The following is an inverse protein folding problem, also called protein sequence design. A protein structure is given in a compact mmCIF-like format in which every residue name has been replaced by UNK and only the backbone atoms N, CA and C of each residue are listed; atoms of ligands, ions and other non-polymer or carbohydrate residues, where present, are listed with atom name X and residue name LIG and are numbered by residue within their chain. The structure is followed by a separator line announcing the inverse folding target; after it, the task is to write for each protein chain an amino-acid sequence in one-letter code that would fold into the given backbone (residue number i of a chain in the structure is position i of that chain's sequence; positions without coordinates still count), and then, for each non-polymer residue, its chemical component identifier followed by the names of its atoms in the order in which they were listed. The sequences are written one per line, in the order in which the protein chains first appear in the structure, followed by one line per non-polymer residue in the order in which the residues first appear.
data_IF_008364541076
#
_entry.id   IF_008364541076
#
_cell.length_a   1.000
_cell.length_b   1.000
_cell.length_c   1.000
_cell.angle_alpha   90.00
_cell.angle_beta   90.00
_cell.angle_gamma   90.00
#
_symmetry.space_group_name_H-M   'P 1'
#
loop_
_entity.id
_entity.type
_entity.pdbx_description
1 polymer ?
#
# COMPACT_ATOMS: atom_id res chain seq x y z
N UNK A 1 6.96 -8.31 19.38
CA UNK A 1 8.09 -7.67 18.99
C UNK A 1 8.20 -6.49 20.60
N UNK A 2 9.37 -5.68 20.95
CA UNK A 2 9.01 -4.61 21.68
C UNK A 2 8.59 -3.36 21.22
N UNK A 3 8.21 -2.67 22.17
CA UNK A 3 7.30 -1.21 22.09
C UNK A 3 8.38 -0.15 22.86
N UNK A 4 7.82 0.91 22.08
CA UNK A 4 8.71 2.22 22.54
C UNK A 4 7.92 3.36 23.11
N UNK A 5 7.89 3.96 23.98
CA UNK A 5 6.65 4.96 24.15
C UNK A 5 7.31 6.30 23.95
N UNK A 6 6.44 7.35 23.19
CA UNK A 6 6.84 8.50 22.45
C UNK A 6 5.70 9.37 23.49
N UNK A 7 5.84 10.45 23.27
CA UNK A 7 5.32 11.38 23.81
C UNK A 7 5.59 12.77 22.35
N UNK A 8 4.43 12.57 21.73
CA UNK A 8 3.87 13.76 20.68
C UNK A 8 2.62 14.62 21.20
N UNK A 9 2.65 15.39 20.70
CA UNK A 9 1.65 16.42 20.73
C UNK A 9 0.68 16.66 19.60
N UNK A 10 -0.58 16.48 19.78
CA UNK A 10 -1.62 16.54 18.70
C UNK A 10 -2.48 17.48 18.85
N UNK A 11 -2.82 17.91 17.62
CA UNK A 11 -3.90 18.74 17.39
C UNK A 11 -5.56 18.34 17.87
N UNK A 12 -5.75 19.20 18.48
CA UNK A 12 -6.93 19.12 19.75
C UNK A 12 -8.07 18.32 18.72
N UNK A 13 -8.66 18.58 17.91
CA UNK A 13 -9.67 18.18 16.72
C UNK A 13 -9.07 17.01 15.87
N UNK A 14 -7.69 17.00 15.99
CA UNK A 14 -7.31 15.31 14.99
C UNK A 14 -7.35 14.20 16.04
N UNK A 15 -7.32 14.41 17.51
CA UNK A 15 -7.55 13.90 18.65
C UNK A 15 -8.89 13.21 19.10
N UNK A 16 -9.62 14.13 18.96
CA UNK A 16 -11.12 13.81 18.80
C UNK A 16 -11.63 12.53 17.66
N UNK A 17 -11.17 13.42 16.85
CA UNK A 17 -11.18 12.39 15.55
C UNK A 17 -10.96 11.04 15.52
N UNK A 18 -9.94 10.72 16.14
CA UNK A 18 -9.38 9.59 16.69
C UNK A 18 -9.74 8.83 17.62
N UNK A 19 -10.61 9.26 18.41
CA UNK A 19 -11.25 9.25 20.13
C UNK A 19 -12.72 8.69 19.24
N UNK A 20 -13.39 9.61 18.32
CA UNK A 20 -14.94 8.67 17.24
C UNK A 20 -14.53 7.59 17.02
N UNK A 21 -13.27 7.46 16.03
CA UNK A 21 -12.92 5.92 15.41
C UNK A 21 -12.68 5.05 16.64
N UNK A 22 -12.42 5.12 17.67
CA UNK A 22 -12.17 4.08 19.06
C UNK A 22 -13.77 3.89 18.98
N UNK A 23 -14.07 4.73 19.44
CA UNK A 23 -15.58 4.72 19.76
C UNK A 23 -16.96 3.90 18.93
N UNK A 24 -16.60 3.94 17.62
CA UNK A 24 -17.06 2.95 16.75
C UNK A 24 -16.07 1.74 16.60
N UNK A 25 -15.49 1.12 17.35
CA UNK A 25 -14.51 -0.24 17.27
C UNK A 25 -13.90 -0.18 15.98
N UNK A 26 -13.22 0.43 15.52
CA UNK A 26 -12.48 0.53 14.12
C UNK A 26 -11.09 -0.14 15.15
N UNK A 27 -11.11 0.75 15.87
CA UNK A 27 -9.38 -0.13 16.83
C UNK A 27 -9.71 0.11 18.16
N UNK A 28 -8.88 -0.45 18.78
CA UNK A 28 -9.17 -1.31 20.03
C UNK A 28 -8.87 -0.21 21.25
N UNK A 29 -7.48 0.69 20.80
CA UNK A 29 -6.92 1.98 21.53
C UNK A 29 -6.53 3.10 21.04
N UNK A 30 -6.15 4.09 21.04
CA UNK A 30 -5.23 5.09 20.43
C UNK A 30 -3.73 4.53 20.46
N UNK A 31 -3.45 3.75 20.83
CA UNK A 31 -1.76 3.45 20.88
C UNK A 31 -1.63 2.11 19.17
N UNK A 32 -2.67 1.58 19.47
CA UNK A 32 -3.07 0.75 18.64
C UNK A 32 -3.09 1.44 16.64
N UNK A 33 -4.31 2.52 16.89
CA UNK A 33 -4.32 3.20 15.94
C UNK A 33 -3.54 4.02 15.44
N UNK A 34 -2.53 4.81 16.13
CA UNK A 34 -2.00 5.54 15.89
C UNK A 34 -0.07 5.10 15.23
N UNK A 35 0.00 3.50 16.10
CA UNK A 35 1.06 3.09 15.18
C UNK A 35 0.23 2.24 14.00
N UNK A 36 -0.80 2.14 13.69
CA UNK A 36 -1.47 1.51 12.22
C UNK A 36 -1.23 2.43 11.33
N UNK A 37 -1.50 3.61 11.79
CA UNK A 37 -1.74 5.07 10.64
C UNK A 37 -0.10 5.12 10.28
N UNK A 38 0.82 4.69 11.12
CA UNK A 38 2.23 5.54 11.10
C UNK A 38 2.70 4.66 9.56
N UNK A 39 2.61 3.60 10.62
CA UNK A 39 2.95 2.03 9.73
C UNK A 39 2.50 2.18 8.16
N UNK A 40 1.28 2.36 8.30
CA UNK A 40 0.43 2.59 6.63
C UNK A 40 1.12 3.76 6.08
N UNK A 41 1.43 4.84 6.69
CA UNK A 41 1.78 6.24 5.78
C UNK A 41 3.58 5.88 5.34
N UNK A 42 4.35 4.86 6.64
CA UNK A 42 5.49 5.15 5.83
C UNK A 42 5.76 4.04 4.57
N UNK A 43 4.86 2.85 4.94
CA UNK A 43 4.53 2.08 3.53
C UNK A 43 4.25 2.96 2.09
N UNK A 44 3.27 3.46 2.76
CA UNK A 44 2.58 4.65 1.61
C UNK A 44 4.10 5.61 1.01
N UNK A 45 4.66 6.03 1.84
CA UNK A 45 5.91 6.79 1.67
C UNK A 45 7.18 6.01 0.64
N UNK A 46 7.15 4.49 1.09
CA UNK A 46 8.50 4.21 0.76
C UNK A 46 8.15 3.97 -1.02
N UNK A 47 6.74 3.97 -1.63
CA UNK A 47 6.64 4.11 -3.13
C UNK A 47 6.92 2.73 -3.70
N UNK A 48 7.48 1.67 -2.33
CA UNK A 48 7.54 0.10 -2.74
C UNK A 48 6.30 -0.97 -3.24
N UNK A 49 5.17 -0.41 -2.74
CA UNK A 49 4.09 -1.05 -3.18
C UNK A 49 3.56 -1.93 -4.60
N UNK A 50 4.08 -1.14 -5.40
CA UNK A 50 4.02 -1.80 -6.82
C UNK A 50 5.29 -2.55 -7.28
N UNK A 51 6.30 -2.57 -6.16
CA UNK A 51 7.50 -3.21 -6.70
C UNK A 51 7.49 -4.48 -6.06
N UNK A 52 6.42 -4.03 -4.66
CA UNK A 52 6.27 -5.42 -4.08
C UNK A 52 5.34 -6.62 -4.40
N UNK A 53 4.30 -5.93 -5.15
CA UNK A 53 3.43 -6.59 -5.92
C UNK A 53 3.75 -6.96 -7.21
N UNK A 54 4.19 -6.40 -7.90
CA UNK A 54 5.38 -7.08 -9.25
C UNK A 54 6.13 -7.92 -8.93
N UNK A 55 6.86 -7.85 -7.62
CA UNK A 55 7.65 -9.67 -7.30
C UNK A 55 6.81 -10.92 -6.97
N UNK A 56 5.29 -10.47 -6.85
CA UNK A 56 4.47 -11.98 -6.63
C UNK A 56 3.94 -12.44 -8.33
N UNK A 57 4.57 -11.77 -9.16
CA UNK A 57 4.13 -11.98 -10.70
C UNK A 57 4.94 -13.34 -11.07
N UNK A 58 4.33 -13.98 -12.05
CA UNK A 58 5.48 -14.75 -12.63
C UNK A 58 6.13 -14.66 -13.73
N UNK A 59 7.29 -14.01 -14.10
CA UNK A 59 7.52 -13.63 -15.42
C UNK A 59 7.52 -14.05 -16.98
N UNK A 60 7.04 -15.64 -16.51
CA UNK A 60 6.62 -16.22 -17.63
C UNK A 60 5.35 -15.72 -17.67
N UNK A 61 4.26 -16.07 -16.94
CA UNK A 61 2.39 -15.83 -17.28
C UNK A 61 2.71 -14.54 -17.80
N UNK A 62 3.80 -13.11 -17.04
CA UNK A 62 3.08 -12.03 -17.58
C UNK A 62 3.93 -11.85 -18.99
N UNK A 63 5.06 -12.26 -19.18
CA UNK A 63 5.38 -12.12 -20.62
C UNK A 63 4.54 -13.24 -21.72
N UNK A 64 3.70 -13.83 -21.17
CA UNK A 64 2.98 -14.74 -22.36
C UNK A 64 1.75 -13.80 -22.49
N UNK A 65 1.02 -12.92 -21.46
CA UNK A 65 -0.15 -11.96 -21.81
C UNK A 65 0.17 -11.02 -22.11
N UNK A 66 1.24 -10.24 -21.94
CA UNK A 66 2.38 -9.43 -22.85
C UNK A 66 2.07 -9.56 -24.28
N UNK A 67 2.27 -10.90 -24.90
CA UNK A 67 2.73 -11.39 -26.24
C UNK A 67 1.54 -11.86 -26.78
N UNK A 68 0.34 -12.29 -26.36
CA UNK A 68 -0.78 -12.89 -26.42
C UNK A 68 -1.36 -11.79 -27.66
N UNK A 69 -1.31 -10.54 -27.88
CA UNK A 69 -1.86 -10.00 -29.36
C UNK A 69 -0.96 -9.44 -30.33
N UNK A 70 0.61 -10.08 -29.85
CA UNK A 70 1.71 -9.99 -30.92
C UNK A 70 1.99 -11.06 -31.80
N UNK A 71 1.26 -12.45 -31.43
CA UNK A 71 1.55 -13.51 -31.88
C UNK A 71 0.41 -13.63 -33.62
N UNK A 72 -0.49 -12.52 -33.73
CA UNK A 72 -1.01 -12.47 -34.53
C UNK A 72 -1.07 -11.03 -36.19
N UNK A 73 -0.01 -10.18 -35.21
CA UNK A 73 -0.18 -9.07 -35.26
C UNK A 73 1.54 -8.13 -36.13
N UNK A 74 2.70 -9.08 -35.97
CA UNK A 74 3.82 -9.34 -36.54
C UNK A 74 3.79 -9.26 -38.00
N UNK A 75 2.42 -9.62 -38.92
CA UNK A 75 2.33 -9.68 -40.49
C UNK A 75 1.61 -8.44 -40.93
N UNK A 76 1.42 -7.58 -39.99
CA UNK A 76 0.50 -6.72 -39.99
C UNK A 76 1.36 -4.95 -39.67
N UNK A 77 2.43 -5.46 -38.89
CA UNK A 77 3.22 -3.83 -39.16
C UNK A 77 3.93 -3.34 -40.15
N UNK A 78 3.68 -1.85 -40.61
CA UNK A 78 4.51 -1.39 -41.37
C UNK A 78 5.73 -1.53 -41.01
N UNK A 79 6.77 -1.85 -42.28
CA UNK A 79 7.85 -1.73 -42.49
C UNK A 79 8.44 -0.53 -42.54
N UNK A 80 9.90 0.21 -41.57
CA UNK A 80 9.93 1.48 -40.84
C UNK A 80 10.52 2.23 -41.84
#
# INVERSE_FOLDING_TARGET
MPKAKIAVTLDAKLLERLDELIASERFENRSQAIEKALADKLERLARTRLARECAKLDPKEERALAEEGLAGSLDTWPEY
#
